data_IF_928261418569
#
_entry.id   IF_928261418569
#
_cell.length_a   1.000
_cell.length_b   1.000
_cell.length_c   1.000
_cell.angle_alpha   90.00
_cell.angle_beta   90.00
_cell.angle_gamma   90.00
#
_symmetry.space_group_name_H-M   'P 1'
#
loop_
_entity.id
_entity.type
_entity.pdbx_description
1 polymer ?
#
# COMPACT_ATOMS: atom_id res chain seq x y z
N UNK A 1 14.47 -37.30 -16.09
CA UNK A 1 13.59 -36.61 -15.26
C UNK A 1 12.99 -35.17 -15.93
N UNK A 2 11.98 -35.48 -15.83
CA UNK A 2 10.51 -34.51 -15.78
C UNK A 2 10.88 -32.99 -14.55
N UNK A 3 11.47 -32.40 -15.05
CA UNK A 3 11.19 -31.01 -13.47
C UNK A 3 9.94 -31.30 -13.66
N UNK A 4 9.44 -31.19 -12.12
CA UNK A 4 8.10 -30.81 -12.22
C UNK A 4 8.06 -29.03 -12.05
N UNK A 5 7.50 -28.40 -12.82
CA UNK A 5 7.26 -27.37 -13.24
C UNK A 5 6.49 -26.71 -12.07
N UNK A 6 6.78 -26.28 -11.27
CA UNK A 6 6.32 -25.64 -10.12
C UNK A 6 5.40 -24.26 -10.75
N UNK A 7 3.82 -24.91 -10.93
CA UNK A 7 3.36 -23.53 -11.72
C UNK A 7 3.17 -22.34 -10.90
N UNK A 8 4.27 -21.25 -11.05
CA UNK A 8 3.29 -19.92 -10.89
C UNK A 8 2.93 -18.94 -11.83
N UNK A 9 1.94 -19.95 -12.64
CA UNK A 9 0.99 -19.53 -13.89
C UNK A 9 0.08 -18.61 -12.94
N UNK A 10 -0.77 -18.38 -12.09
CA UNK A 10 -1.15 -17.84 -11.36
C UNK A 10 -0.33 -16.05 -11.25
N UNK A 11 0.22 -16.74 -10.26
CA UNK A 11 1.21 -15.30 -10.21
C UNK A 11 1.58 -14.84 -11.54
N UNK A 12 1.99 -14.79 -12.47
CA UNK A 12 2.40 -14.21 -14.08
C UNK A 12 1.10 -13.94 -14.20
N UNK A 13 -0.08 -14.39 -14.27
CA UNK A 13 -1.26 -13.82 -14.80
C UNK A 13 -1.42 -12.23 -14.24
N UNK A 14 -1.11 -12.33 -12.49
CA UNK A 14 -1.45 -11.15 -11.12
C UNK A 14 0.26 -10.12 -11.67
N UNK A 15 1.20 -10.49 -12.05
CA UNK A 15 2.12 -9.58 -12.26
C UNK A 15 1.39 -8.65 -13.91
N UNK A 16 1.54 -10.00 -14.41
CA UNK A 16 1.26 -9.21 -16.39
C UNK A 16 -0.08 -7.83 -15.72
N UNK A 17 -0.80 -8.37 -15.15
CA UNK A 17 -2.25 -7.85 -14.74
C UNK A 17 -1.77 -6.38 -13.73
N UNK A 18 -0.58 -5.74 -12.95
CA UNK A 18 0.21 -4.87 -12.85
C UNK A 18 0.64 -4.75 -13.45
N UNK A 19 1.48 -4.79 -14.38
CA UNK A 19 2.51 -4.49 -15.52
C UNK A 19 1.61 -3.41 -16.23
N UNK A 20 0.03 -4.30 -16.57
CA UNK A 20 -0.82 -3.78 -17.43
C UNK A 20 -1.62 -2.26 -17.31
N UNK A 21 -1.51 -2.41 -15.79
CA UNK A 21 -1.80 -1.07 -14.84
C UNK A 21 -1.53 -0.33 -14.70
N UNK A 22 -0.05 -0.43 -14.33
CA UNK A 22 1.23 0.56 -14.52
C UNK A 22 1.49 1.15 -15.68
N UNK A 23 1.20 0.08 -16.78
CA UNK A 23 1.40 1.47 -18.31
C UNK A 23 0.19 1.78 -18.60
N UNK A 24 -0.85 1.58 -18.32
CA UNK A 24 -2.08 2.01 -18.49
C UNK A 24 -1.63 3.55 -17.97
N UNK A 25 -1.41 3.55 -16.86
CA UNK A 25 -1.24 5.02 -16.06
C UNK A 25 -0.42 5.59 -16.36
N UNK A 26 0.52 5.12 -17.71
CA UNK A 26 1.59 6.04 -18.00
C UNK A 26 1.35 6.47 -19.45
N UNK A 27 0.42 5.79 -20.13
CA UNK A 27 -0.07 6.09 -21.32
C UNK A 27 -1.13 7.05 -20.98
N UNK A 28 -2.57 6.71 -20.30
CA UNK A 28 -3.16 7.83 -19.76
C UNK A 28 -3.07 9.19 -19.28
N UNK A 29 -1.78 8.99 -18.10
CA UNK A 29 -1.83 9.89 -17.51
C UNK A 29 0.07 10.76 -17.13
N UNK A 30 0.35 10.53 -18.59
CA UNK A 30 2.15 11.21 -18.68
C UNK A 30 2.62 11.55 -17.76
N UNK A 31 2.03 12.88 -17.56
CA UNK A 31 2.79 13.83 -17.44
C UNK A 31 2.78 13.91 -15.29
N UNK A 32 1.39 13.12 -15.14
CA UNK A 32 1.36 12.77 -13.46
C UNK A 32 1.87 11.80 -13.47
N UNK A 33 2.20 11.19 -13.99
CA UNK A 33 3.17 9.45 -13.98
C UNK A 33 4.65 10.38 -13.89
N UNK A 34 5.30 10.98 -14.74
CA UNK A 34 6.41 11.80 -14.63
C UNK A 34 6.28 12.27 -13.24
N UNK A 35 6.02 13.26 -12.45
CA UNK A 35 5.77 13.55 -11.03
C UNK A 35 5.55 12.61 -10.24
N UNK A 36 4.86 11.75 -10.23
CA UNK A 36 4.41 10.50 -9.34
C UNK A 36 6.19 9.66 -9.07
N UNK A 37 6.67 9.36 -10.16
CA UNK A 37 7.96 8.45 -9.74
C UNK A 37 8.95 9.55 -9.27
N UNK A 38 8.88 10.89 -9.08
CA UNK A 38 9.29 11.38 -8.25
C UNK A 38 9.26 11.79 -6.60
N UNK A 39 7.98 11.10 -6.95
CA UNK A 39 7.56 11.64 -5.04
C UNK A 39 8.18 11.01 -3.81
N UNK A 40 8.91 10.60 -3.71
CA UNK A 40 10.04 10.38 -2.20
C UNK A 40 11.14 12.07 -1.98
N UNK A 41 11.36 12.09 -3.33
CA UNK A 41 12.08 13.19 -4.01
C UNK A 41 11.94 14.68 -3.81
N UNK A 42 10.72 14.10 -4.75
CA UNK A 42 10.15 16.01 -5.13
C UNK A 42 8.31 15.75 -4.58
N UNK A 43 7.72 17.20 -3.78
CA UNK A 43 6.87 17.36 -2.86
C UNK A 43 5.76 18.22 -4.27
N UNK A 44 6.75 18.56 -5.76
CA UNK A 44 5.54 18.91 -6.71
C UNK A 44 4.28 18.36 -6.93
N UNK A 45 4.28 16.56 -7.13
CA UNK A 45 3.28 15.62 -7.45
C UNK A 45 2.41 15.93 -5.90
N UNK A 46 2.76 16.25 -5.17
CA UNK A 46 1.60 16.14 -3.55
C UNK A 46 1.18 17.77 -3.56
N UNK A 47 1.74 18.78 -4.22
CA UNK A 47 1.32 19.69 -3.92
C UNK A 47 0.20 20.54 -5.33
N UNK A 48 0.63 19.85 -6.54
CA UNK A 48 -0.26 19.93 -7.76
C UNK A 48 -1.60 19.28 -7.34
N UNK A 49 -1.43 17.78 -7.73
CA UNK A 49 -2.74 16.95 -7.57
C UNK A 49 -3.52 16.63 -6.43
N UNK A 50 -2.69 17.44 -4.51
CA UNK A 50 -3.91 17.32 -3.65
C UNK A 50 -4.63 18.29 -3.59
N UNK A 51 -4.83 19.20 -4.75
CA UNK A 51 -5.64 20.93 -4.72
C UNK A 51 -6.99 20.17 -5.37
N UNK A 52 -6.67 19.22 -6.60
CA UNK A 52 -7.52 18.76 -7.70
C UNK A 52 -7.93 17.39 -7.39
N UNK A 53 -7.86 17.22 -6.01
CA UNK A 53 -8.30 16.06 -5.68
C UNK A 53 -9.89 15.38 -5.55
N UNK A 54 -10.16 14.71 -6.64
CA UNK A 54 -11.52 13.79 -6.26
C UNK A 54 -11.48 12.85 -5.48
N UNK A 55 -12.88 12.18 -4.71
CA UNK A 55 -12.49 11.22 -4.50
C UNK A 55 -12.82 9.64 -4.79
N UNK A 56 -12.74 9.92 -6.60
CA UNK A 56 -12.28 8.73 -7.66
C UNK A 56 -11.41 9.24 -8.58
N UNK A 57 -10.38 9.01 -8.31
CA UNK A 57 -9.94 9.52 -9.74
C UNK A 57 -9.06 8.21 -10.13
N UNK A 58 -9.14 8.50 -11.70
CA UNK A 58 -8.52 7.15 -12.62
C UNK A 58 -7.35 7.11 -12.03
N UNK A 59 -6.24 7.84 -12.33
CA UNK A 59 -4.77 7.46 -11.90
C UNK A 59 -4.42 6.79 -10.82
N UNK A 60 -4.76 7.41 -9.74
CA UNK A 60 -4.79 6.85 -8.02
C UNK A 60 -5.62 5.71 -8.12
N UNK A 61 -6.89 5.08 -9.16
CA UNK A 61 -7.49 3.99 -9.16
C UNK A 61 -6.81 2.77 -9.50
N UNK A 62 -6.14 2.97 -10.86
CA UNK A 62 -4.63 1.76 -11.96
C UNK A 62 -4.19 1.90 -10.82
N UNK A 63 -3.41 2.94 -10.22
CA UNK A 63 -2.36 2.86 -9.04
C UNK A 63 -2.38 1.68 -7.97
N UNK A 64 -3.58 2.16 -7.62
CA UNK A 64 -4.36 1.25 -6.01
C UNK A 64 -4.31 -0.09 -6.37
N UNK A 65 -5.21 -0.21 -7.58
CA UNK A 65 -5.29 -1.80 -8.02
C UNK A 65 -3.57 -2.55 -8.23
N UNK A 66 -2.91 -1.52 -8.72
CA UNK A 66 -1.73 -2.26 -8.68
C UNK A 66 -0.74 -3.03 -7.86
N UNK A 67 -1.28 -1.44 -6.30
CA UNK A 67 -0.81 -1.97 -5.28
C UNK A 67 -1.32 -3.14 -4.08
N UNK A 68 -2.55 -3.15 -4.63
CA UNK A 68 -3.63 -4.64 -4.28
C UNK A 68 -2.59 -5.75 -4.47
N UNK A 69 -2.44 -5.81 -5.96
CA UNK A 69 -2.05 -6.95 -6.31
C UNK A 69 -0.34 -6.90 -5.82
N UNK A 70 0.32 -6.15 -6.07
CA UNK A 70 1.83 -6.26 -5.70
C UNK A 70 1.67 -7.01 -4.25
N UNK A 71 1.29 -6.22 -3.28
CA UNK A 71 1.20 -6.45 -1.96
C UNK A 71 0.36 -7.61 -1.64
N UNK A 72 -0.56 -8.08 -2.48
CA UNK A 72 -1.04 -9.83 -2.02
C UNK A 72 0.02 -10.86 -2.55
N UNK A 73 0.76 -10.85 -3.82
CA UNK A 73 1.66 -11.00 -4.14
C UNK A 73 3.03 -11.61 -3.23
N UNK A 74 3.33 -10.41 -2.28
CA UNK A 74 4.40 -10.31 -2.05
C UNK A 74 3.78 -10.89 -0.63
N UNK A 75 2.87 -10.67 0.38
CA UNK A 75 2.53 -10.91 1.48
C UNK A 75 2.12 -12.74 1.48
N UNK A 76 1.68 -13.41 0.27
CA UNK A 76 1.75 -14.64 0.34
C UNK A 76 3.65 -15.58 -0.11
N UNK A 77 4.52 -14.25 -0.48
CA UNK A 77 6.05 -15.00 -0.79
C UNK A 77 6.40 -15.30 1.17
N UNK A 78 6.27 -13.94 1.50
CA UNK A 78 6.57 -13.72 3.09
C UNK A 78 6.14 -14.72 3.62
N UNK A 79 4.32 -15.01 3.33
CA UNK A 79 3.65 -16.02 4.54
C UNK A 79 4.50 -17.40 4.28
N UNK A 80 4.92 -17.91 3.27
CA UNK A 80 5.55 -19.06 2.52
C UNK A 80 6.70 -19.66 2.91
N UNK A 81 7.87 -18.30 2.99
CA UNK A 81 9.04 -18.56 3.76
C UNK A 81 9.17 -18.00 4.95
N UNK A 82 8.35 -17.07 5.78
CA UNK A 82 8.53 -16.76 7.20
C UNK A 82 7.54 -17.86 8.02
N UNK A 83 6.75 -18.53 7.46
CA UNK A 83 6.13 -18.98 9.15
C UNK A 83 6.09 -20.56 8.24
N UNK A 84 5.08 -21.30 7.03
CA UNK A 84 4.57 -22.66 6.85
C UNK A 84 4.75 -22.50 5.06
N UNK A 85 6.19 -23.22 4.75
CA UNK A 85 5.30 -23.44 3.11
C UNK A 85 4.40 -23.72 2.67
N UNK A 86 3.78 -23.07 2.18
CA UNK A 86 2.59 -23.12 1.70
C UNK A 86 2.27 -23.68 0.00
N UNK A 87 1.29 -24.53 -0.61
CA UNK A 87 1.44 -24.90 -1.56
C UNK A 87 0.39 -23.14 -2.40
N UNK A 88 0.38 -22.67 -3.64
CA UNK A 88 -0.48 -21.95 -3.73
C UNK A 88 -1.73 -22.05 -4.40
N UNK A 89 -3.04 -21.58 -3.59
CA UNK A 89 -4.44 -21.45 -3.62
C UNK A 89 -4.68 -20.67 -4.20
N UNK A 90 -4.99 -20.46 -4.69
CA UNK A 90 -5.81 -18.88 -6.39
C UNK A 90 -6.96 -18.42 -4.66
N UNK A 91 -7.99 -19.17 -4.46
CA UNK A 91 -9.02 -19.00 -3.36
C UNK A 91 -8.70 -18.06 -2.17
N UNK A 92 -7.78 -18.62 -1.34
CA UNK A 92 -7.09 -18.16 -0.53
C UNK A 92 -6.06 -16.99 -1.21
N UNK A 93 -5.48 -16.67 -2.16
CA UNK A 93 -4.79 -15.49 -2.58
C UNK A 93 -5.67 -14.46 -3.15
N UNK A 94 -7.16 -14.59 -3.49
CA UNK A 94 -7.66 -14.15 -3.65
C UNK A 94 -8.79 -13.25 -2.06
N UNK A 95 -8.61 -14.03 -1.80
CA UNK A 95 -9.30 -13.78 -0.24
C UNK A 95 -8.41 -12.98 0.21
N UNK A 96 -6.83 -12.44 0.28
CA UNK A 96 -6.13 -11.80 0.87
C UNK A 96 -5.95 -10.74 0.24
N UNK A 97 -6.45 -10.87 -1.53
CA UNK A 97 -5.86 -9.94 -2.30
C UNK A 97 -7.51 -8.74 -1.85
N UNK A 98 -8.66 -9.88 -1.73
CA UNK A 98 -9.86 -8.70 -1.10
C UNK A 98 -9.63 -8.24 0.28
N UNK A 99 -9.16 -9.26 1.30
CA UNK A 99 -9.29 -8.92 2.73
C UNK A 99 -8.39 -7.52 2.90
N UNK A 100 -7.25 -7.49 1.76
CA UNK A 100 -6.14 -6.54 2.26
C UNK A 100 -6.84 -4.58 1.54
N UNK A 101 -7.31 -4.90 0.29
CA UNK A 101 -8.46 -4.22 -0.47
C UNK A 101 -9.42 -3.48 0.34
N UNK A 102 -10.22 -4.46 1.57
CA UNK A 102 -11.36 -3.87 1.68
C UNK A 102 -10.69 -3.36 3.14
N UNK A 103 -9.80 -4.08 3.97
CA UNK A 103 -9.36 -3.02 5.31
C UNK A 103 -8.76 -1.63 4.57
N UNK A 104 -8.43 -1.33 3.63
CA UNK A 104 -7.77 0.26 3.38
C UNK A 104 -8.42 0.85 2.85
N UNK A 105 -9.51 -0.24 2.29
CA UNK A 105 -10.62 1.20 1.61
C UNK A 105 -11.47 1.75 2.91
N UNK A 106 -12.16 0.27 3.91
CA UNK A 106 -12.67 0.74 5.04
C UNK A 106 -11.72 1.94 5.74
N UNK A 107 -10.63 1.62 5.71
CA UNK A 107 -9.74 2.78 6.73
C UNK A 107 -10.06 4.14 5.78
N UNK A 108 -9.74 4.21 4.79
CA UNK A 108 -9.64 5.49 4.19
C UNK A 108 -11.46 6.30 4.24
N UNK A 109 -12.53 5.50 4.16
CA UNK A 109 -13.54 5.48 4.65
C UNK A 109 -13.86 6.44 6.08
N UNK A 110 -13.61 5.71 7.16
CA UNK A 110 -13.66 6.15 7.90
C UNK A 110 -12.84 7.46 8.28
N UNK A 111 -11.60 7.26 8.01
CA UNK A 111 -10.84 8.92 8.15
C UNK A 111 -11.44 10.11 7.43
N UNK A 112 -12.10 9.70 6.35
CA UNK A 112 -12.98 11.05 5.40
C UNK A 112 -14.51 11.09 6.47
N UNK A 113 -15.18 10.02 6.60
CA UNK A 113 -16.32 10.38 7.29
C UNK A 113 -15.90 11.24 8.97
N UNK A 114 -14.94 10.74 9.34
CA UNK A 114 -14.29 11.72 10.55
C UNK A 114 -14.13 13.03 10.34
N UNK A 115 -13.57 13.34 8.98
CA UNK A 115 -13.13 14.72 8.68
C UNK A 115 -14.44 15.48 8.27
N UNK A 116 -15.49 15.19 7.58
CA UNK A 116 -16.70 15.38 7.41
C UNK A 116 -17.22 15.83 8.83
N UNK A 117 -17.62 15.25 9.76
CA UNK A 117 -18.14 15.03 11.04
C UNK A 117 -17.24 16.45 11.90
N UNK A 118 -15.90 16.83 12.08
CA UNK A 118 -15.27 17.92 12.26
C UNK A 118 -15.09 18.71 11.46
N UNK A 119 -15.64 18.83 10.14
CA UNK A 119 -15.62 20.21 9.09
C UNK A 119 -14.08 20.53 8.61
N UNK A 120 -13.45 19.24 8.86
CA UNK A 120 -12.19 19.14 8.20
C UNK A 120 -11.46 18.57 7.37
N UNK A 121 -12.26 18.93 6.26
CA UNK A 121 -12.14 17.81 5.17
C UNK A 121 -10.99 17.99 3.89
N UNK A 122 -10.96 19.78 3.64
CA UNK A 122 -9.62 19.49 3.28
C UNK A 122 -8.38 19.39 3.54
N UNK A 123 -8.33 18.99 4.85
CA UNK A 123 -6.37 18.88 5.61
C UNK A 123 -6.79 17.72 5.29
N UNK A 124 -7.93 16.52 5.87
CA UNK A 124 -7.78 15.11 5.81
C UNK A 124 -7.26 14.50 4.44
N UNK A 125 -8.57 15.60 3.34
CA UNK A 125 -8.03 14.67 1.94
C UNK A 125 -6.98 15.07 1.17
N UNK A 126 -5.87 16.16 1.61
CA UNK A 126 -4.99 16.22 1.58
C UNK A 126 -3.67 15.48 1.77
N UNK A 127 -4.19 15.23 3.37
CA UNK A 127 -3.24 13.92 4.39
C UNK A 127 -3.47 12.68 3.64
N UNK A 128 -4.55 12.28 3.46
CA UNK A 128 -5.08 11.15 2.74
C UNK A 128 -4.53 10.81 1.59
N UNK A 129 -4.72 11.87 0.40
CA UNK A 129 -3.91 12.05 -0.30
C UNK A 129 -2.67 11.54 -0.74
N UNK A 130 -1.69 12.32 0.15
CA UNK A 130 -0.20 11.93 0.34
C UNK A 130 -0.13 10.23 0.88
N UNK A 131 -0.81 10.27 1.77
CA UNK A 131 -0.68 8.87 2.55
C UNK A 131 -1.51 7.58 1.37
N UNK A 132 -2.05 8.08 0.73
CA UNK A 132 -2.22 6.67 -0.53
C UNK A 132 -0.97 6.77 -1.50
N UNK A 133 -0.81 7.92 -1.81
CA UNK A 133 0.27 8.39 -2.98
C UNK A 133 1.86 7.34 -2.65
N UNK A 134 1.85 7.66 -1.45
CA UNK A 134 2.85 6.90 -0.99
C UNK A 134 2.81 5.49 -1.08
N UNK A 135 1.96 5.11 -0.57
CA UNK A 135 1.13 3.32 -0.56
C UNK A 135 1.26 3.03 -1.55
N UNK A 136 0.60 3.69 -2.72
CA UNK A 136 0.50 3.41 -4.39
C UNK A 136 2.01 3.28 -4.70
N UNK A 137 3.16 4.13 -4.61
CA UNK A 137 4.07 4.24 -4.89
C UNK A 137 5.03 3.16 -4.09
N UNK A 138 5.02 2.67 -2.79
CA UNK A 138 5.43 1.11 -2.51
C UNK A 138 4.50 0.12 -3.21
N UNK A 139 3.78 -0.01 -3.50
CA UNK A 139 3.11 -1.22 -4.67
C UNK A 139 4.20 -1.19 -6.06
N UNK A 140 4.02 0.24 -6.53
CA UNK A 140 5.06 -0.07 -7.56
C UNK A 140 6.62 -0.22 -7.80
N UNK A 141 6.85 -0.01 -6.58
CA UNK A 141 8.43 -0.50 -6.16
C UNK A 141 8.30 -1.96 -6.37
N UNK A 142 7.25 -2.63 -5.27
CA UNK A 142 7.23 -3.83 -4.93
C UNK A 142 6.42 -4.88 -5.95
N UNK A 143 6.51 -4.30 -7.44
CA UNK A 143 5.89 -4.98 -8.73
C UNK A 143 7.21 -5.47 -9.38
N UNK A 144 8.57 -5.15 -9.82
CA UNK A 144 9.67 -5.59 -9.82
C UNK A 144 10.18 -6.55 -8.86
N UNK A 145 10.22 -6.16 -7.63
CA UNK A 145 10.88 -6.73 -6.54
C UNK A 145 10.06 -8.40 -6.57
N UNK A 146 8.97 -8.35 -6.62
CA UNK A 146 8.12 -9.88 -7.03
C UNK A 146 8.42 -10.41 -8.22
N UNK A 147 8.80 -9.79 -9.58
CA UNK A 147 8.66 -10.06 -10.52
C UNK A 147 10.10 -11.13 -9.88
N UNK A 148 11.20 -10.27 -9.51
CA UNK A 148 12.60 -11.01 -9.09
C UNK A 148 12.74 -12.00 -7.76
N UNK A 149 11.78 -12.19 -7.08
CA UNK A 149 11.80 -13.26 -5.95
C UNK A 149 10.70 -14.14 -6.76
N UNK A 150 10.03 -13.86 -7.40
CA UNK A 150 9.24 -15.10 -8.36
C UNK A 150 10.30 -16.37 -9.09
N UNK A 151 10.98 -15.39 -9.55
CA UNK A 151 11.36 -15.90 -11.77
C UNK A 151 13.10 -16.05 -11.59
N UNK A 152 13.61 -15.16 -10.61
CA UNK A 152 15.09 -14.67 -10.48
C UNK A 152 15.70 -15.24 -9.43
N UNK A 153 15.28 -15.13 -8.02
CA UNK A 153 16.07 -15.07 -6.58
C UNK A 153 14.80 -16.00 -5.84
N UNK A 154 15.66 -17.31 -5.09
CA UNK A 154 14.81 -17.91 -4.07
C UNK A 154 14.52 -17.04 -3.01
N UNK A 155 13.74 -16.76 -2.41
CA UNK A 155 12.72 -16.28 -1.52
C UNK A 155 13.90 -16.62 -0.46
N UNK A 156 14.66 -15.98 0.41
CA UNK A 156 14.91 -16.19 1.97
C UNK A 156 14.84 -15.55 3.37
N UNK A 157 14.62 -15.29 4.27
CA UNK A 157 14.21 -14.95 5.30
C UNK A 157 14.79 -13.47 5.18
N UNK A 158 16.45 -13.26 5.28
CA UNK A 158 16.90 -12.12 5.14
C UNK A 158 16.48 -11.09 3.98
N UNK A 159 16.22 -11.30 2.86
CA UNK A 159 15.89 -10.77 1.76
C UNK A 159 14.22 -10.57 2.05
N UNK A 160 13.25 -11.59 2.37
CA UNK A 160 12.40 -10.62 2.53
C UNK A 160 12.13 -9.58 3.70
N UNK A 161 12.54 -9.80 4.88
CA UNK A 161 12.82 -8.59 6.13
C UNK A 161 13.44 -7.22 5.43
N UNK A 162 14.45 -7.29 4.65
CA UNK A 162 15.26 -6.25 3.66
C UNK A 162 13.64 -5.84 2.49
N UNK A 163 12.86 -6.40 2.43
CA UNK A 163 11.85 -6.12 1.43
C UNK A 163 10.96 -5.41 2.37
N UNK A 164 10.66 -5.96 3.49
CA UNK A 164 9.72 -5.12 4.16
C UNK A 164 9.99 -4.33 4.54
N UNK A 165 11.59 -4.17 5.05
CA UNK A 165 11.88 -2.61 5.58
C UNK A 165 12.35 -1.82 4.61
N UNK A 166 12.15 -1.95 3.13
CA UNK A 166 12.08 -1.05 2.20
C UNK A 166 10.98 -0.21 2.04
N UNK A 167 10.07 -0.95 2.45
CA UNK A 167 8.46 -0.78 1.99
C UNK A 167 8.06 0.23 3.41
N UNK A 168 8.56 -0.06 4.71
CA UNK A 168 8.15 0.62 5.78
C UNK A 168 9.18 2.07 5.71
N UNK A 169 10.39 1.74 5.17
CA UNK A 169 11.03 3.17 4.46
C UNK A 169 10.40 3.90 3.71
N UNK A 170 9.72 3.87 2.72
CA UNK A 170 9.47 4.39 1.74
C UNK A 170 7.76 5.07 2.11
N UNK A 171 7.07 4.16 3.08
CA UNK A 171 5.44 4.96 3.56
C UNK A 171 6.24 5.66 4.87
N UNK A 172 7.07 5.14 5.75
CA UNK A 172 7.97 6.18 6.71
C UNK A 172 8.67 8.00 6.13
N UNK A 173 8.78 7.78 5.08
CA UNK A 173 9.47 9.41 4.19
C UNK A 173 8.04 9.86 3.94
N UNK A 174 7.04 8.72 3.73
CA UNK A 174 5.50 9.73 3.45
C UNK A 174 4.65 10.38 4.78
N UNK A 175 4.94 9.49 5.93
CA UNK A 175 4.78 10.00 6.93
C UNK A 175 5.68 10.89 7.49
N UNK A 176 6.52 11.36 7.58
CA UNK A 176 7.80 12.44 7.84
C UNK A 176 7.23 13.88 7.01
N UNK A 177 6.98 13.43 5.81
CA UNK A 177 6.67 14.48 4.76
C UNK A 177 5.34 15.41 5.11
N UNK A 178 4.73 14.26 5.82
CA UNK A 178 3.12 15.02 5.91
C UNK A 178 3.52 15.70 7.24
N UNK A 179 4.01 14.59 8.67
CA UNK A 179 4.12 15.59 9.42
C UNK A 179 4.90 17.40 9.42
N UNK A 180 5.82 17.22 8.89
CA UNK A 180 6.57 18.60 8.16
C UNK A 180 5.56 19.78 7.49
N UNK A 181 4.96 19.19 6.68
CA UNK A 181 4.18 20.22 6.12
C UNK A 181 3.00 20.56 7.22
N UNK A 182 2.43 19.77 7.69
CA UNK A 182 1.03 20.17 9.15
C UNK A 182 2.06 20.26 10.63
N UNK A 183 3.02 20.87 10.48
CA UNK A 183 3.88 20.56 11.60
C UNK A 183 3.20 21.97 13.03
N UNK A 184 3.16 22.94 12.21
CA UNK A 184 2.71 23.72 13.11
C UNK A 184 0.98 23.51 13.53
N UNK A 185 0.16 23.12 12.92
CA UNK A 185 -1.21 22.91 13.71
C UNK A 185 -1.24 21.49 14.36
N UNK A 186 -0.27 20.53 13.86
CA UNK A 186 -0.10 19.32 15.11
C UNK A 186 0.60 19.76 16.09
N UNK A 187 1.41 20.49 16.79
CA UNK A 187 2.19 21.56 18.14
C UNK A 187 0.92 22.34 18.54
N UNK A 188 0.57 22.74 17.97
CA UNK A 188 -1.27 23.17 18.50
C UNK A 188 -1.76 22.36 19.27
N UNK A 189 -2.24 21.11 18.55
CA UNK A 189 -3.11 20.32 19.06
C UNK A 189 -2.62 19.02 19.09
N UNK A 190 -1.29 18.38 20.16
CA UNK A 190 -0.64 17.51 20.02
C UNK A 190 -1.21 16.11 20.52
N UNK A 191 -2.63 16.48 21.37
CA UNK A 191 -3.14 15.66 22.22
C UNK A 191 -4.10 14.80 21.42
N UNK A 192 -5.01 15.81 20.20
CA UNK A 192 -5.47 14.95 19.17
C UNK A 192 -4.86 14.34 17.69
N UNK A 193 -3.52 14.87 18.00
CA UNK A 193 -2.92 14.14 16.81
C UNK A 193 -2.51 12.73 17.67
N UNK A 194 -2.43 12.60 18.70
CA UNK A 194 -1.83 11.06 19.83
C UNK A 194 -2.99 10.66 19.75
N UNK A 195 -4.28 11.23 19.86
CA UNK A 195 -5.39 10.00 20.00
C UNK A 195 -5.95 9.66 18.76
N UNK A 196 -5.86 10.45 17.74
CA UNK A 196 -5.89 10.01 15.78
C UNK A 196 -5.22 8.84 15.47
N UNK A 197 -3.60 9.10 16.12
CA UNK A 197 -3.10 7.99 16.21
C UNK A 197 -3.16 6.43 16.66
N UNK A 198 -3.35 6.55 18.02
CA UNK A 198 -4.19 5.66 18.72
C UNK A 198 -4.96 5.00 17.91
N UNK A 199 -6.04 5.80 17.94
CA UNK A 199 -7.45 4.88 17.46
C UNK A 199 -7.60 4.65 16.30
N UNK A 200 -7.53 5.28 14.98
CA UNK A 200 -7.35 5.28 13.44
C UNK A 200 -6.39 4.86 12.88
N UNK A 201 -5.65 5.03 12.77
CA UNK A 201 -4.22 4.12 12.48
C UNK A 201 -3.47 2.89 13.44
N UNK A 202 -3.20 2.81 14.75
CA UNK A 202 -2.68 1.97 15.43
C UNK A 202 -3.77 0.88 16.11
N UNK A 203 -4.94 1.52 16.20
CA UNK A 203 -6.26 0.30 16.99
C UNK A 203 -6.75 -0.51 16.26
N UNK A 204 -6.51 -0.36 15.27
CA UNK A 204 -7.58 -1.32 14.18
C UNK A 204 -6.34 -2.61 14.18
N UNK A 205 -5.34 -2.66 13.93
CA UNK A 205 -3.99 -3.25 13.82
C UNK A 205 -4.00 -4.18 15.17
N UNK A 206 -4.31 -3.54 16.71
CA UNK A 206 -4.24 -3.98 18.07
C UNK A 206 -5.54 -5.09 17.77
N UNK A 207 -6.86 -4.49 17.25
CA UNK A 207 -7.86 -5.24 17.18
C UNK A 207 -7.87 -6.75 16.60
N UNK A 208 -7.12 -6.25 15.06
CA UNK A 208 -6.93 -7.49 14.17
C UNK A 208 -5.84 -8.53 14.89
N UNK A 209 -4.77 -8.20 15.23
CA UNK A 209 -3.73 -8.98 16.30
C UNK A 209 -4.73 -10.00 17.40
N UNK A 210 -5.25 -9.12 17.95
CA UNK A 210 -6.34 -10.08 19.34
C UNK A 210 -7.40 -10.83 18.75
N UNK A 211 -7.77 -10.45 17.36
CA UNK A 211 -9.04 -11.46 16.46
C UNK A 211 -8.03 -12.93 16.40
N UNK A 212 -6.61 -12.63 15.64
CA UNK A 212 -6.19 -13.92 15.57
C UNK A 212 -5.52 -14.37 16.32
N UNK A 213 -5.21 -13.99 17.68
CA UNK A 213 -4.75 -14.70 18.76
C UNK A 213 -5.38 -15.60 20.23
N UNK A 214 -7.09 -14.68 19.62
CA UNK A 214 -8.03 -15.27 20.29
C UNK A 214 -8.77 -16.41 19.80
N UNK A 215 -8.57 -16.10 18.11
CA UNK A 215 -8.82 -17.36 17.59
C UNK A 215 -7.86 -18.31 17.14
N UNK A 216 -6.40 -18.44 17.56
CA UNK A 216 -5.47 -19.53 17.77
C UNK A 216 -5.27 -20.21 19.13
N UNK A 217 -6.14 -19.67 20.32
CA UNK A 217 -6.63 -19.94 21.46
C UNK A 217 -7.77 -21.09 21.25
#
# INVERSE_FOLDING_TARGET
>A
MLREVVSNEWFTIFIVLGLVLVTLSKFLFENRFKDFLLVIGNSKYLKIYSRDQKFIDGFDTLMFLNLLISVSIFSFIAYSELVLPSEFDLTLFVKVLFAIGALILIKVLLERLLASLFEIDELIDAYLFQKTSYLNYSGFVLLPINILLIYSITPSKPLIYTVIGLVLLINLIGFITSFKKHQKLIFDNLFYFILYLCALEIGPYLILYKLITDYNA
#
